data_IF_032598693389
#
_entry.id   IF_032598693389
#
_cell.length_a   1.000
_cell.length_b   1.000
_cell.length_c   1.000
_cell.angle_alpha   90.00
_cell.angle_beta   90.00
_cell.angle_gamma   90.00
#
_symmetry.space_group_name_H-M   'P 1'
#
loop_
_entity.id
_entity.type
_entity.pdbx_description
1 polymer ?
#
# COMPACT_ATOMS: atom_id res chain seq x y z
N UNK A 1 -5.74 -10.79 -6.56
CA UNK A 1 -6.15 -11.70 -5.76
C UNK A 1 -7.17 -11.76 -6.42
N UNK A 2 -8.52 -12.72 -6.00
CA UNK A 2 -10.10 -12.80 -6.89
C UNK A 2 -10.47 -11.56 -6.82
N UNK A 3 -10.64 -10.84 -5.48
CA UNK A 3 -11.59 -9.68 -5.30
C UNK A 3 -10.66 -8.35 -6.08
N UNK A 4 -9.54 -8.36 -6.50
CA UNK A 4 -8.72 -7.53 -7.42
C UNK A 4 -9.24 -7.64 -9.02
N UNK A 5 -9.50 -8.81 -9.16
CA UNK A 5 -10.05 -9.45 -10.64
C UNK A 5 -11.44 -8.61 -10.77
N UNK A 6 -12.30 -8.99 -10.05
CA UNK A 6 -13.57 -9.03 -10.02
C UNK A 6 -13.25 -7.24 -10.30
N UNK A 7 -12.96 -6.81 -9.79
CA UNK A 7 -12.57 -5.07 -9.66
C UNK A 7 -12.01 -5.03 -11.24
N UNK A 8 -10.91 -5.02 -11.04
CA UNK A 8 -10.39 -5.01 -12.89
C UNK A 8 -11.25 -5.32 -13.89
N UNK A 9 -12.19 -5.84 -13.72
CA UNK A 9 -13.53 -6.32 -14.70
C UNK A 9 -13.68 -7.31 -15.32
N UNK A 10 -12.58 -8.10 -15.13
CA UNK A 10 -12.82 -9.55 -16.09
C UNK A 10 -14.51 -10.24 -15.85
N UNK A 11 -14.66 -10.78 -16.85
CA UNK A 11 -15.89 -11.47 -17.01
C UNK A 11 -16.16 -12.54 -16.57
N UNK A 12 -14.46 -13.30 -16.33
CA UNK A 12 -14.80 -14.59 -16.33
C UNK A 12 -13.93 -14.71 -14.45
N UNK A 13 -13.95 -15.60 -14.17
CA UNK A 13 -13.10 -16.10 -12.82
C UNK A 13 -13.64 -17.26 -12.24
N UNK A 14 -11.89 -17.93 -11.64
CA UNK A 14 -12.31 -19.10 -11.60
C UNK A 14 -12.56 -19.24 -9.65
N UNK A 15 -13.38 -20.22 -9.31
CA UNK A 15 -13.57 -20.57 -8.10
C UNK A 15 -14.17 -21.95 -7.74
N UNK A 16 -13.07 -22.59 -6.70
CA UNK A 16 -13.58 -24.05 -6.80
C UNK A 16 -13.14 -24.87 -7.76
N UNK A 17 -12.43 -24.26 -9.01
CA UNK A 17 -11.99 -25.20 -9.88
C UNK A 17 -12.86 -24.98 -10.94
N UNK A 18 -14.01 -23.78 -10.66
CA UNK A 18 -14.94 -23.59 -11.42
C UNK A 18 -14.57 -22.34 -12.64
N UNK A 19 -14.99 -22.47 -13.91
CA UNK A 19 -14.94 -21.03 -14.30
C UNK A 19 -16.57 -20.56 -14.59
N UNK A 20 -16.69 -19.65 -13.34
CA UNK A 20 -17.81 -18.96 -13.61
C UNK A 20 -17.75 -17.42 -14.41
N UNK A 21 -18.97 -17.05 -15.36
CA UNK A 21 -19.09 -15.63 -15.53
C UNK A 21 -19.77 -14.56 -14.54
N UNK A 22 -18.97 -13.65 -14.69
CA UNK A 22 -19.37 -12.19 -13.57
C UNK A 22 -20.38 -11.67 -14.35
N UNK A 23 -21.92 -11.67 -13.98
CA UNK A 23 -23.07 -11.51 -14.43
C UNK A 23 -23.02 -10.07 -13.26
N UNK A 24 -22.81 -9.71 -12.32
CA UNK A 24 -22.97 -8.93 -11.48
C UNK A 24 -22.81 -7.69 -11.64
N UNK A 25 -23.24 -6.62 -11.58
CA UNK A 25 -22.54 -4.88 -10.98
C UNK A 25 -21.48 -5.51 -9.88
N UNK A 26 -20.27 -4.98 -10.36
CA UNK A 26 -19.07 -4.58 -9.42
C UNK A 26 -19.30 -3.09 -9.30
N UNK A 27 -18.63 -2.75 -7.94
CA UNK A 27 -18.80 -1.76 -7.33
C UNK A 27 -17.33 -1.39 -6.14
N UNK A 28 -17.00 -0.66 -6.34
CA UNK A 28 -15.70 -0.53 -5.09
C UNK A 28 -16.66 0.74 -4.05
N UNK A 29 -16.11 0.44 -2.77
CA UNK A 29 -16.40 1.03 -1.81
C UNK A 29 -15.12 1.91 -1.08
N UNK A 30 -14.56 3.14 -1.07
CA UNK A 30 -13.10 3.13 -1.18
C UNK A 30 -12.97 3.56 0.30
N UNK A 31 -13.98 4.02 1.27
CA UNK A 31 -13.95 4.87 2.50
C UNK A 31 -14.25 3.54 3.58
N UNK A 32 -13.44 2.12 3.56
CA UNK A 32 -13.68 0.93 4.53
C UNK A 32 -12.26 0.61 4.65
N UNK A 33 -11.28 1.07 4.01
CA UNK A 33 -10.19 0.34 4.14
C UNK A 33 -9.51 -0.02 5.39
N UNK A 34 -9.66 0.64 6.80
CA UNK A 34 -9.22 1.22 8.12
C UNK A 34 -7.74 1.78 7.56
N UNK A 35 -7.12 2.18 6.67
CA UNK A 35 -5.84 1.76 6.57
C UNK A 35 -5.54 3.89 6.57
N UNK A 36 -4.83 4.93 7.00
CA UNK A 36 -4.18 5.68 6.98
C UNK A 36 -4.26 5.95 4.76
N UNK A 37 -4.60 7.04 4.73
CA UNK A 37 -4.08 7.24 2.99
C UNK A 37 -2.78 8.29 3.08
N UNK A 38 -1.79 8.15 2.02
CA UNK A 38 -0.63 8.79 2.03
C UNK A 38 -0.36 10.48 2.89
N UNK A 39 -1.97 10.99 2.95
CA UNK A 39 -1.97 12.31 3.53
C UNK A 39 -2.05 12.24 5.17
N UNK A 40 -2.57 11.34 5.33
CA UNK A 40 -3.04 10.81 7.01
C UNK A 40 -1.41 10.62 7.44
N UNK A 41 -0.94 9.32 6.44
CA UNK A 41 0.43 9.15 6.34
C UNK A 41 1.48 10.28 6.74
N UNK A 42 1.35 11.08 6.13
CA UNK A 42 2.33 12.01 6.48
C UNK A 42 2.37 12.79 6.93
N UNK A 43 1.47 13.32 7.44
CA UNK A 43 0.70 14.09 8.66
C UNK A 43 1.41 13.32 9.87
N UNK A 44 0.62 12.06 9.94
CA UNK A 44 0.92 11.83 11.60
C UNK A 44 2.33 11.31 11.41
N UNK A 45 3.44 11.06 10.70
CA UNK A 45 4.78 11.66 10.78
C UNK A 45 5.10 12.75 10.76
N UNK A 46 4.85 13.46 10.26
CA UNK A 46 5.15 15.23 10.48
C UNK A 46 5.02 15.67 12.21
N UNK A 47 4.75 14.83 12.66
CA UNK A 47 4.27 15.62 14.30
C UNK A 47 5.38 14.31 14.95
N UNK A 48 5.90 13.66 14.34
CA UNK A 48 7.19 12.98 15.77
C UNK A 48 8.65 13.89 14.88
N UNK A 49 9.34 14.05 16.07
CA UNK A 49 10.73 14.56 16.36
C UNK A 49 11.68 13.86 16.31
N UNK A 50 12.76 14.40 15.73
CA UNK A 50 13.74 13.77 15.88
C UNK A 50 14.23 12.31 15.59
N UNK A 51 13.34 11.80 14.42
CA UNK A 51 12.96 11.27 13.34
C UNK A 51 14.75 10.59 12.53
N UNK A 52 15.08 9.55 12.79
CA UNK A 52 16.49 8.97 12.86
C UNK A 52 16.61 8.48 11.52
N UNK A 53 15.36 7.25 11.52
CA UNK A 53 15.49 6.18 10.41
C UNK A 53 13.52 6.14 10.43
N UNK A 54 13.30 5.63 9.17
CA UNK A 54 12.20 5.54 8.68
C UNK A 54 11.89 3.80 7.90
N UNK A 55 11.37 2.83 8.57
CA UNK A 55 11.66 1.54 7.91
C UNK A 55 9.82 1.26 6.69
N UNK A 56 9.79 1.02 5.16
CA UNK A 56 8.50 1.20 5.08
C UNK A 56 8.49 0.11 4.67
N UNK A 57 7.14 -0.61 4.84
CA UNK A 57 7.04 -2.19 5.23
C UNK A 57 6.08 -2.52 4.37
N UNK A 58 4.69 -2.61 5.16
CA UNK A 58 3.79 -3.05 4.42
C UNK A 58 3.03 -2.52 3.02
N UNK A 59 3.24 -2.71 1.72
CA UNK A 59 2.57 -2.22 0.78
C UNK A 59 3.40 -2.66 -0.62
N UNK A 60 2.51 -2.41 -1.23
CA UNK A 60 3.26 -2.73 -2.69
C UNK A 60 4.92 -2.04 -2.82
N UNK A 61 5.90 -2.39 -3.55
CA UNK A 61 6.77 -1.53 -3.70
C UNK A 61 6.78 -0.08 -4.47
N UNK A 62 5.84 -0.29 -5.39
CA UNK A 62 5.64 1.20 -5.89
C UNK A 62 4.82 2.41 -5.13
N UNK A 63 3.60 2.02 -4.50
CA UNK A 63 3.17 2.57 -3.41
C UNK A 63 3.98 3.02 -2.31
N UNK A 64 5.24 1.85 -1.52
CA UNK A 64 6.47 2.25 -1.01
C UNK A 64 7.66 2.99 -1.41
N UNK A 65 7.77 3.01 -2.51
CA UNK A 65 8.67 4.33 -3.39
C UNK A 65 8.15 5.43 -3.37
N UNK A 66 6.63 5.28 -3.60
CA UNK A 66 5.98 6.63 -3.98
C UNK A 66 6.03 7.23 -2.82
N UNK A 67 5.71 6.82 -1.31
CA UNK A 67 5.11 7.13 -0.11
C UNK A 67 7.12 7.41 0.25
N UNK A 68 7.80 7.00 -0.05
CA UNK A 68 9.37 7.36 0.19
C UNK A 68 9.72 8.70 -0.55
N UNK A 69 9.45 8.74 -1.77
CA UNK A 69 9.60 10.21 -2.15
C UNK A 69 8.87 10.93 -1.68
N UNK A 70 7.49 11.30 -0.97
CA UNK A 70 6.55 12.23 -0.57
C UNK A 70 7.62 12.46 0.80
N UNK A 71 7.92 11.45 1.40
CA UNK A 71 8.66 11.86 2.94
C UNK A 71 9.79 12.89 2.52
N UNK A 72 10.42 12.45 2.02
CA UNK A 72 11.81 12.88 1.15
C UNK A 72 11.72 14.51 0.97
N UNK A 73 10.57 14.57 0.20
CA UNK A 73 10.52 15.75 -0.47
C UNK A 73 9.47 16.72 0.29
N UNK A 74 8.48 16.38 1.54
CA UNK A 74 7.70 17.12 2.33
C UNK A 74 8.46 17.21 4.03
N UNK A 75 8.67 15.89 4.15
CA UNK A 75 9.23 16.07 5.76
C UNK A 75 11.10 16.20 5.86
N UNK A 76 11.57 16.25 4.72
CA UNK A 76 13.23 16.12 4.23
C UNK A 76 13.86 15.22 5.06
N UNK A 77 13.19 14.13 5.68
CA UNK A 77 13.45 12.83 6.44
C UNK A 77 14.40 12.14 5.03
N UNK A 78 15.61 11.91 5.34
CA UNK A 78 16.34 11.14 4.19
C UNK A 78 16.56 9.75 4.45
N UNK A 79 16.83 9.17 5.79
CA UNK A 79 17.34 8.12 5.98
C UNK A 79 15.72 6.94 6.05
N UNK A 80 15.57 6.45 4.86
CA UNK A 80 14.48 5.92 4.66
C UNK A 80 14.83 4.68 3.88
N UNK A 81 14.70 3.64 4.84
CA UNK A 81 14.52 2.33 3.93
C UNK A 81 13.40 1.10 3.65
N UNK A 82 13.84 0.85 2.44
CA UNK A 82 12.67 0.12 2.29
C UNK A 82 12.71 -1.63 2.46
N UNK A 83 12.60 -2.36 3.27
CA UNK A 83 13.25 -3.35 3.18
C UNK A 83 12.86 -4.81 2.79
N UNK A 84 13.89 -5.74 2.17
CA UNK A 84 13.16 -6.74 1.81
C UNK A 84 13.22 -7.94 2.36
N UNK A 85 12.00 -9.01 2.05
CA UNK A 85 11.41 -9.69 2.73
C UNK A 85 12.89 -10.82 3.34
N UNK A 86 13.16 -10.91 4.73
CA UNK A 86 14.03 -12.06 5.66
C UNK A 86 15.28 -11.14 5.52
N UNK A 87 15.42 -9.22 5.30
CA UNK A 87 16.39 -8.54 5.24
C UNK A 87 16.28 -8.11 6.96
N UNK A 88 17.64 -8.62 7.10
CA UNK A 88 17.95 -7.86 8.67
C UNK A 88 18.69 -6.53 8.56
N UNK A 89 18.40 -5.81 9.33
CA UNK A 89 18.94 -4.61 9.77
C UNK A 89 19.61 -4.32 11.27
N UNK A 90 20.92 -3.67 11.72
CA UNK A 90 21.39 -3.23 12.58
C UNK A 90 21.15 -1.76 12.85
N UNK A 91 20.43 -1.45 13.98
CA UNK A 91 19.53 -0.12 14.74
C UNK A 91 20.60 0.61 14.73
#
# INVERSE_FOLDING_TARGET
>A
TLGRRLLDGEKKVMIYNQEIVVAANVREVETMSCHADQKKLLHWLGHIKDVKRVFLTHGEDSARIALQEKIKEELGIRDLVIPSLNQTVKL
#
